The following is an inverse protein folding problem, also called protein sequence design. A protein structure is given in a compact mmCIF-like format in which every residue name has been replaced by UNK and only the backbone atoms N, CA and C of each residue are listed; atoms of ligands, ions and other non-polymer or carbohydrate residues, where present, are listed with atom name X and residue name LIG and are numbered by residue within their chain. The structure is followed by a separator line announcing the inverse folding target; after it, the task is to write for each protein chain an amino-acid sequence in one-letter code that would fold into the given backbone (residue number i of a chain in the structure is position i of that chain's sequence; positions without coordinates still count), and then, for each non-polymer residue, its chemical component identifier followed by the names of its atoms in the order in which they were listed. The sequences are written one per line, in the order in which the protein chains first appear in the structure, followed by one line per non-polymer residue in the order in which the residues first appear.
data_IF_479550652683
#
_entry.id   IF_479550652683
#
_cell.length_a   1.000
_cell.length_b   1.000
_cell.length_c   1.000
_cell.angle_alpha   90.00
_cell.angle_beta   90.00
_cell.angle_gamma   90.00
#
_symmetry.space_group_name_H-M   'P 1'
#
loop_
_entity.id
_entity.type
_entity.pdbx_description
1 polymer ?
#
# COMPACT_ATOMS: atom_id res chain seq x y z
N UNK A 1 -14.37 -42.46 40.29
CA UNK A 1 -13.66 -41.12 41.00
C UNK A 1 -14.24 -39.79 40.32
N UNK A 2 -14.96 -39.16 40.85
CA UNK A 2 -15.23 -38.11 40.40
C UNK A 2 -15.39 -36.89 39.50
N UNK A 3 -16.23 -37.13 38.48
CA UNK A 3 -16.59 -35.70 37.78
C UNK A 3 -17.35 -34.76 37.96
N UNK A 4 -15.90 -33.73 37.88
CA UNK A 4 -16.52 -32.34 38.13
C UNK A 4 -17.56 -31.73 37.28
N UNK A 5 -18.53 -31.56 37.56
CA UNK A 5 -19.38 -30.95 36.61
C UNK A 5 -19.28 -29.61 36.22
N UNK A 6 -17.88 -28.73 35.39
CA UNK A 6 -17.44 -27.46 35.55
C UNK A 6 -18.88 -26.84 34.77
N UNK A 7 -19.43 -25.83 35.70
CA UNK A 7 -20.77 -25.02 35.30
C UNK A 7 -20.19 -24.03 34.04
N UNK A 8 -21.00 -23.78 33.09
CA UNK A 8 -21.09 -22.90 31.96
C UNK A 8 -20.18 -21.38 32.69
N UNK A 9 -20.67 -21.32 33.15
CA UNK A 9 -20.32 -20.05 34.30
C UNK A 9 -18.73 -20.32 34.56
N UNK A 10 -18.20 -21.32 34.74
CA UNK A 10 -16.95 -21.02 34.98
C UNK A 10 -15.72 -21.21 34.23
N UNK A 11 -16.28 -21.84 32.92
CA UNK A 11 -15.60 -21.65 31.63
C UNK A 11 -15.22 -20.30 30.79
N UNK A 12 -17.02 -19.63 31.12
CA UNK A 12 -16.63 -18.40 30.49
C UNK A 12 -15.81 -17.46 31.37
N UNK A 13 -15.78 -17.63 32.91
CA UNK A 13 -14.59 -17.08 33.80
C UNK A 13 -13.43 -17.54 33.16
N UNK A 14 -12.84 -18.48 33.15
CA UNK A 14 -11.46 -18.72 32.55
C UNK A 14 -11.12 -18.52 31.35
N UNK A 15 -11.99 -18.55 30.54
CA UNK A 15 -11.77 -18.11 29.30
C UNK A 15 -11.60 -16.04 28.92
N UNK A 16 -12.53 -15.44 30.15
CA UNK A 16 -11.89 -13.87 30.30
C UNK A 16 -10.85 -13.71 30.90
N UNK A 17 -10.54 -14.63 31.70
CA UNK A 17 -9.36 -14.36 32.64
C UNK A 17 -8.01 -14.87 31.35
N UNK A 18 -7.88 -15.73 30.64
CA UNK A 18 -7.51 -15.90 29.87
C UNK A 18 -6.95 -15.10 28.67
N UNK A 19 -8.20 -14.59 28.45
CA UNK A 19 -8.14 -13.04 27.17
C UNK A 19 -7.54 -12.02 28.00
N UNK A 20 -7.56 -11.75 29.19
CA UNK A 20 -7.40 -10.40 29.93
C UNK A 20 -5.91 -10.72 30.23
N UNK A 21 -5.58 -11.96 30.47
CA UNK A 21 -3.84 -12.41 30.77
C UNK A 21 -2.88 -12.19 29.54
N UNK A 22 -3.91 -12.35 28.48
CA UNK A 22 -3.05 -12.15 27.46
C UNK A 22 -3.05 -10.99 26.59
N UNK A 23 -4.25 -10.21 26.71
CA UNK A 23 -3.97 -8.47 26.58
C UNK A 23 -2.87 -7.92 27.39
N UNK A 24 -2.76 -8.21 28.49
CA UNK A 24 -1.65 -7.25 29.70
C UNK A 24 -0.71 -7.90 29.41
N UNK A 25 -0.51 -9.36 28.93
CA UNK A 25 1.36 -9.78 28.31
C UNK A 25 1.33 -8.33 27.08
N UNK A 26 0.41 -8.72 25.89
CA UNK A 26 0.67 -7.63 24.84
C UNK A 26 0.87 -5.95 25.17
N UNK A 27 0.18 -5.72 26.13
CA UNK A 27 0.24 -4.39 26.20
C UNK A 27 1.62 -4.11 27.12
N UNK A 28 2.47 -4.98 27.88
CA UNK A 28 3.72 -4.91 28.65
C UNK A 28 4.78 -5.04 27.23
N UNK A 29 4.21 -6.31 26.42
CA UNK A 29 5.73 -6.17 25.25
C UNK A 29 5.45 -4.62 24.37
N UNK A 30 4.21 -4.01 24.16
CA UNK A 30 4.12 -2.71 23.34
C UNK A 30 4.93 -1.54 24.24
N UNK A 31 4.64 -1.73 25.41
CA UNK A 31 5.61 -0.63 26.10
C UNK A 31 7.12 -0.71 26.52
N UNK A 32 7.98 -2.32 26.34
CA UNK A 32 9.21 -2.22 26.84
C UNK A 32 9.48 -1.68 25.04
N UNK A 33 8.77 -2.21 23.98
CA UNK A 33 9.78 -2.17 22.74
C UNK A 33 9.65 -0.76 22.07
N UNK A 34 8.89 0.05 22.88
CA UNK A 34 9.13 1.60 23.11
C UNK A 34 10.16 2.07 23.15
N UNK A 35 10.78 1.92 23.89
CA UNK A 35 12.41 2.27 24.58
C UNK A 35 13.50 2.78 23.55
N UNK A 36 13.23 2.36 22.58
CA UNK A 36 14.40 2.30 21.57
C UNK A 36 14.39 3.07 20.37
N UNK A 37 14.11 4.39 20.80
CA UNK A 37 14.00 5.02 20.09
C UNK A 37 15.54 6.28 19.85
N UNK A 38 16.52 5.45 19.46
CA UNK A 38 17.64 6.60 19.59
C UNK A 38 17.23 8.14 18.88
N UNK A 39 18.17 9.20 19.95
CA UNK A 39 17.90 10.67 19.11
C UNK A 39 18.37 10.66 17.71
N UNK A 40 17.41 10.98 16.79
CA UNK A 40 18.19 11.48 15.45
C UNK A 40 18.66 12.64 15.64
N UNK A 41 19.65 12.38 15.14
CA UNK A 41 20.96 13.56 15.72
C UNK A 41 20.35 14.19 14.41
N UNK A 42 19.25 15.45 14.32
CA UNK A 42 19.64 16.53 13.52
C UNK A 42 20.81 17.67 13.49
N UNK A 43 21.30 16.74 11.81
CA UNK A 43 22.55 17.51 12.21
C UNK A 43 22.01 18.81 11.37
N UNK A 44 22.38 19.78 12.34
CA UNK A 44 22.15 21.57 12.06
C UNK A 44 23.20 21.59 10.18
N UNK A 45 22.50 22.04 9.35
CA UNK A 45 22.42 22.50 7.93
C UNK A 45 23.96 23.29 8.19
N UNK A 46 25.46 22.96 7.71
CA UNK A 46 26.25 23.89 7.48
C UNK A 46 25.65 25.26 6.78
N UNK A 47 25.77 26.58 7.82
CA UNK A 47 25.71 27.98 7.46
C UNK A 47 26.50 28.43 6.20
N UNK A 48 26.74 28.00 5.28
CA UNK A 48 27.47 28.31 3.94
C UNK A 48 27.76 30.01 4.56
N UNK A 49 28.61 30.68 4.31
CA UNK A 49 28.90 32.17 5.12
C UNK A 49 28.45 32.43 3.09
N UNK A 50 27.56 33.79 2.95
CA UNK A 50 27.68 33.91 1.51
C UNK A 50 28.76 34.52 1.02
N UNK A 51 29.19 34.44 -0.18
CA UNK A 51 29.34 34.96 -1.49
C UNK A 51 30.62 33.98 -2.20
N UNK A 52 30.88 32.85 -1.59
CA UNK A 52 31.60 31.59 -2.22
C UNK A 52 31.30 30.92 -3.20
N UNK A 53 30.76 31.30 -4.53
CA UNK A 53 30.30 30.34 -5.70
C UNK A 53 31.51 29.48 -6.29
N UNK A 54 31.78 28.17 -5.90
CA UNK A 54 32.35 27.28 -6.32
C UNK A 54 31.84 26.42 -7.59
N UNK A 55 31.92 26.99 -9.02
CA UNK A 55 31.40 26.77 -10.06
C UNK A 55 32.38 25.27 -10.08
N UNK A 56 32.15 24.00 -9.77
CA UNK A 56 32.51 22.85 -10.32
C UNK A 56 32.54 22.49 -11.73
N UNK A 57 33.45 21.83 -12.20
CA UNK A 57 33.37 21.95 -13.99
C UNK A 57 31.74 21.20 -14.11
N UNK A 58 31.36 21.82 -15.35
CA UNK A 58 30.36 21.03 -15.81
C UNK A 58 30.73 19.69 -16.00
N UNK A 59 29.86 18.27 -15.17
CA UNK A 59 30.04 17.13 -15.35
C UNK A 59 29.46 16.90 -16.91
N UNK A 60 29.36 17.14 -17.56
CA UNK A 60 28.73 16.33 -19.18
C UNK A 60 28.15 14.86 -18.55
N UNK A 61 27.36 14.85 -17.99
CA UNK A 61 26.85 13.46 -17.33
C UNK A 61 25.99 13.12 -19.27
N UNK A 62 26.32 11.52 -19.56
CA UNK A 62 25.69 11.23 -20.68
C UNK A 62 24.21 11.55 -20.85
N UNK A 63 23.41 11.97 -21.83
CA UNK A 63 22.37 12.32 -21.83
C UNK A 63 21.19 10.99 -21.66
N UNK A 64 22.08 9.88 -21.83
CA UNK A 64 20.71 8.81 -21.56
C UNK A 64 20.37 8.88 -20.47
N UNK A 65 19.01 8.93 -20.61
CA UNK A 65 17.99 8.36 -19.84
C UNK A 65 17.68 7.24 -19.76
N UNK A 66 18.03 6.16 -19.60
CA UNK A 66 17.68 5.03 -19.21
C UNK A 66 15.97 5.02 -19.48
N UNK A 67 15.52 4.12 -20.57
CA UNK A 67 14.41 3.95 -20.14
C UNK A 67 13.84 3.10 -19.52
N UNK A 68 12.53 2.90 -19.21
CA UNK A 68 11.99 1.95 -18.07
C UNK A 68 11.71 0.61 -18.31
N UNK A 69 12.02 -0.03 -19.87
CA UNK A 69 12.39 -1.43 -20.46
C UNK A 69 13.51 -1.77 -20.43
N UNK A 70 14.78 -0.89 -20.23
CA UNK A 70 15.90 -0.98 -20.29
C UNK A 70 16.43 -1.19 -18.99
N UNK A 71 15.72 -0.37 -18.26
CA UNK A 71 15.74 -0.60 -16.48
C UNK A 71 15.05 -2.10 -16.19
N UNK A 72 14.06 -2.33 -16.60
CA UNK A 72 13.24 -3.74 -16.42
C UNK A 72 13.94 -4.56 -16.32
N UNK A 73 14.78 -4.77 -17.96
CA UNK A 73 15.66 -6.13 -18.50
C UNK A 73 16.87 -5.88 -17.85
N UNK A 74 17.29 -4.79 -17.64
CA UNK A 74 18.90 -4.68 -16.14
C UNK A 74 18.34 -5.59 -15.12
N UNK A 75 17.53 -4.82 -14.19
CA UNK A 75 17.27 -4.95 -12.67
C UNK A 75 15.97 -5.26 -12.13
N UNK A 76 14.98 -6.32 -12.67
CA UNK A 76 13.75 -6.52 -12.36
C UNK A 76 13.50 -6.23 -11.00
N UNK A 77 14.14 -6.29 -10.02
CA UNK A 77 13.56 -6.21 -8.83
C UNK A 77 14.01 -4.96 -8.65
N UNK A 78 14.68 -4.16 -8.58
CA UNK A 78 15.02 -3.07 -8.62
C UNK A 78 14.10 -1.73 -9.49
N UNK A 79 13.70 -2.44 -10.43
CA UNK A 79 12.41 -1.61 -11.39
C UNK A 79 11.47 -1.89 -10.28
N UNK A 80 10.60 -3.02 -9.71
CA UNK A 80 9.86 -3.02 -9.06
C UNK A 80 9.63 -2.30 -8.06
N UNK A 81 10.95 -2.03 -7.08
CA UNK A 81 10.72 -1.36 -6.01
C UNK A 81 10.74 0.01 -6.69
N UNK A 82 11.17 0.55 -7.43
CA UNK A 82 10.79 1.77 -8.29
C UNK A 82 9.57 2.41 -8.16
N UNK A 83 8.51 0.95 -9.08
CA UNK A 83 7.55 1.24 -9.12
C UNK A 83 6.57 1.80 -8.45
N UNK A 84 6.72 0.88 -7.03
CA UNK A 84 6.16 0.84 -5.85
C UNK A 84 6.60 2.38 -5.59
N UNK A 85 8.04 2.87 -4.62
CA UNK A 85 8.04 4.01 -3.91
C UNK A 85 7.25 5.28 -5.53
N UNK A 86 7.05 4.64 -6.72
CA UNK A 86 6.53 6.00 -7.38
C UNK A 86 5.61 5.76 -6.93
N UNK A 87 4.76 4.68 -7.09
CA UNK A 87 2.99 4.73 -6.99
C UNK A 87 2.94 5.40 -5.04
N UNK A 88 3.36 4.65 -4.78
CA UNK A 88 3.26 5.54 -3.12
C UNK A 88 3.32 6.95 -3.12
N UNK A 89 4.37 7.81 -3.84
CA UNK A 89 4.40 9.08 -3.57
C UNK A 89 3.68 10.07 -4.99
N UNK A 90 2.93 9.14 -5.59
CA UNK A 90 2.33 9.57 -6.94
C UNK A 90 1.13 9.69 -6.93
N UNK A 91 0.53 8.62 -6.68
CA UNK A 91 -0.92 7.91 -6.47
C UNK A 91 -1.75 7.82 -6.04
N UNK A 92 -2.90 9.25 -5.74
CA UNK A 92 -3.78 9.01 -4.69
C UNK A 92 -5.32 9.12 -5.04
N UNK A 93 -5.49 9.63 -5.89
CA UNK A 93 -6.80 9.18 -7.19
C UNK A 93 -6.63 8.86 -8.73
N UNK A 94 -6.76 8.50 -9.02
CA UNK A 94 -8.07 9.19 -10.34
C UNK A 94 -8.86 8.75 -10.96
N UNK A 95 -9.73 9.15 -12.19
CA UNK A 95 -10.24 9.12 -13.16
C UNK A 95 -9.78 8.97 -14.15
N UNK A 96 -10.45 7.17 -15.14
CA UNK A 96 -10.00 7.22 -16.34
C UNK A 96 -11.10 6.54 -17.01
N UNK A 97 -10.55 6.11 -18.30
CA UNK A 97 -11.71 5.07 -19.17
C UNK A 97 -11.43 3.81 -19.08
N UNK A 98 -12.05 3.03 -18.50
CA UNK A 98 -11.27 1.42 -18.92
C UNK A 98 -11.73 0.78 -19.47
N UNK A 99 -11.45 0.56 -20.48
CA UNK A 99 -12.20 -0.75 -21.46
C UNK A 99 -11.69 -2.12 -21.29
N UNK A 100 -12.28 -3.16 -21.00
CA UNK A 100 -12.71 -4.62 -20.44
C UNK A 100 -12.88 -4.98 -21.76
N UNK A 101 -12.06 -6.59 -22.40
CA UNK A 101 -12.78 -7.50 -22.66
C UNK A 101 -12.23 -8.96 -22.41
N UNK A 102 -13.29 -9.33 -22.30
CA UNK A 102 -12.83 -11.08 -21.19
C UNK A 102 -13.16 -12.39 -22.40
N UNK A 103 -11.85 -13.06 -21.70
CA UNK A 103 -12.03 -14.24 -22.64
C UNK A 103 -13.15 -15.92 -21.90
N UNK A 104 -14.99 -15.92 -21.80
CA UNK A 104 -15.23 -16.63 -21.35
C UNK A 104 -15.43 -18.25 -22.13
N UNK A 105 -15.46 -19.05 -21.74
CA UNK A 105 -15.32 -20.22 -22.37
C UNK A 105 -15.32 -20.33 -23.73
N UNK A 106 -13.98 -20.05 -23.66
CA UNK A 106 -12.82 -19.64 -25.34
C UNK A 106 -13.65 -18.92 -25.85
N UNK A 107 -14.56 -18.16 -25.74
CA UNK A 107 -15.33 -17.23 -26.27
C UNK A 107 -14.71 -15.80 -25.91
N UNK A 108 -14.56 -14.72 -26.74
CA UNK A 108 -14.20 -13.09 -26.49
C UNK A 108 -15.77 -12.55 -26.06
N UNK A 109 -15.94 -12.04 -25.22
CA UNK A 109 -17.18 -11.43 -24.97
C UNK A 109 -17.30 -9.77 -25.54
N UNK A 110 -18.38 -9.03 -25.59
CA UNK A 110 -18.38 -8.22 -25.85
C UNK A 110 -17.49 -6.97 -25.27
N UNK A 111 -16.73 -6.13 -25.78
CA UNK A 111 -15.48 -5.05 -25.03
C UNK A 111 -17.32 -4.24 -24.64
N UNK A 112 -16.30 -3.86 -22.95
CA UNK A 112 -17.03 -3.24 -21.76
C UNK A 112 -16.28 -1.81 -22.21
N UNK A 113 -16.58 -0.98 -22.05
CA UNK A 113 -16.21 0.69 -21.75
C UNK A 113 -16.93 0.95 -20.56
N UNK A 114 -16.22 1.61 -19.09
CA UNK A 114 -16.39 2.17 -17.93
C UNK A 114 -15.60 3.74 -17.79
N UNK A 115 -16.74 4.20 -16.87
CA UNK A 115 -15.95 5.59 -16.37
C UNK A 115 -15.47 4.70 -15.01
N UNK A 116 -14.03 5.14 -14.89
CA UNK A 116 -13.21 4.12 -13.32
C UNK A 116 -12.89 5.69 -13.01
N UNK A 117 -13.27 5.26 -11.50
CA UNK A 117 -12.92 6.19 -10.00
C UNK A 117 -12.30 5.64 -9.13
N UNK A 118 -10.89 5.77 -9.11
CA UNK A 118 -10.20 5.49 -7.84
C UNK A 118 -10.05 6.16 -7.06
N UNK A 119 -9.62 5.73 -5.72
CA UNK A 119 -8.83 6.46 -4.38
C UNK A 119 -8.34 5.47 -3.48
N UNK A 120 -6.99 6.07 -2.87
CA UNK A 120 -6.18 5.06 -2.15
C UNK A 120 -6.81 5.15 -0.70
N UNK A 121 -7.35 6.64 0.11
CA UNK A 121 -7.36 6.65 1.05
C UNK A 121 -8.71 7.53 1.14
N UNK A 122 -9.98 6.79 2.32
CA UNK A 122 -10.03 5.54 2.08
C UNK A 122 -9.93 4.61 0.69
N UNK A 123 -9.50 3.88 0.88
CA UNK A 123 -9.52 2.63 -0.37
C UNK A 123 -10.79 2.66 -1.40
N UNK A 124 -11.13 3.14 -2.32
CA UNK A 124 -12.64 2.96 -2.95
C UNK A 124 -12.53 2.97 -4.34
N UNK A 125 -12.99 2.04 -5.41
CA UNK A 125 -13.31 1.95 -6.65
C UNK A 125 -15.23 1.97 -6.79
N UNK A 126 -14.86 2.61 -7.84
CA UNK A 126 -16.09 3.10 -8.76
C UNK A 126 -16.44 2.77 -10.06
N UNK A 127 -16.79 1.99 -10.62
CA UNK A 127 -17.11 1.78 -11.87
C UNK A 127 -18.66 1.99 -12.63
N UNK A 128 -18.22 2.45 -13.44
CA UNK A 128 -19.78 2.97 -14.41
C UNK A 128 -19.65 3.10 -15.80
N UNK A 129 -20.77 1.46 -16.31
CA UNK A 129 -20.67 0.90 -17.86
C UNK A 129 -20.87 2.21 -18.23
N UNK A 130 -20.66 2.18 -19.51
CA UNK A 130 -20.67 3.08 -20.66
C UNK A 130 -21.34 2.90 -22.35
N UNK A 131 -20.47 1.30 -22.18
CA UNK A 131 -20.66 0.02 -23.69
C UNK A 131 -20.73 -0.94 -22.80
N UNK A 132 -21.79 -1.83 -23.27
CA UNK A 132 -21.92 -3.04 -23.17
C UNK A 132 -21.79 -3.40 -21.84
N UNK A 133 -23.12 -3.34 -20.97
CA UNK A 133 -23.05 -3.55 -19.67
C UNK A 133 -23.66 -4.66 -19.69
N UNK A 134 -23.39 -5.77 -18.48
CA UNK A 134 -24.34 -6.83 -18.48
C UNK A 134 -25.01 -6.85 -17.03
N UNK A 135 -24.72 -7.63 -15.85
CA UNK A 135 -25.50 -7.41 -14.95
C UNK A 135 -25.85 -6.61 -14.19
N UNK A 136 -24.45 -5.49 -14.55
CA UNK A 136 -24.61 -4.08 -13.70
C UNK A 136 -24.41 -2.98 -14.15
N UNK A 137 -24.20 -1.85 -14.37
CA UNK A 137 -24.69 -0.58 -14.63
C UNK A 137 -23.71 0.38 -13.88
N UNK A 138 -23.01 -0.24 -12.94
CA UNK A 138 -22.40 0.26 -11.73
C UNK A 138 -21.85 0.21 -10.35
N UNK A 139 -21.45 -0.21 -9.52
CA UNK A 139 -20.16 -0.87 -8.75
C UNK A 139 -19.65 0.07 -7.91
N UNK A 140 -19.70 0.50 -6.68
CA UNK A 140 -18.85 0.55 -5.48
C UNK A 140 -18.30 -0.14 -4.58
N UNK A 141 -16.88 -0.16 -4.28
CA UNK A 141 -16.16 -0.85 -3.29
C UNK A 141 -15.79 0.26 -2.41
N UNK A 142 -15.37 -0.22 -1.20
CA UNK A 142 -14.92 0.69 -0.42
C UNK A 142 -14.25 -0.44 0.97
N UNK A 143 -13.33 0.00 1.05
CA UNK A 143 -12.68 -0.66 2.06
C UNK A 143 -12.18 -0.02 3.65
#
# INVERSE_FOLDING_TARGET
MIRRHLSNRRIRIAVGLALLAGFLLQCQWALTNRSDQEPVVVRNPIKLAGNTAIAAPAVVLPTRTESLEERAARDPLGFLQFCLDHYDRSVRDYTCTFTKQELVNEKLTAEQVMKAFFREKPFSVRLEWVKNEDKCSRVLYVA
#
